data_IF_787384714702
#
_entry.id   IF_787384714702
#
_cell.length_a   1.000
_cell.length_b   1.000
_cell.length_c   1.000
_cell.angle_alpha   90.00
_cell.angle_beta   90.00
_cell.angle_gamma   90.00
#
_symmetry.space_group_name_H-M   'P 1'
#
loop_
_entity.id
_entity.type
_entity.pdbx_description
1 polymer ?
#
# COMPACT_ATOMS: atom_id res chain seq x y z
N UNK A 1 7.03 -9.56 4.02
CA UNK A 1 5.76 -9.83 4.08
C UNK A 1 5.47 -8.20 3.88
N UNK A 2 4.97 -8.00 2.39
CA UNK A 2 5.03 -6.49 2.07
C UNK A 2 2.85 -5.91 2.02
N UNK A 3 2.40 -5.50 2.73
CA UNK A 3 1.10 -5.29 2.89
C UNK A 3 0.52 -3.67 2.09
N UNK A 4 -0.40 -4.00 1.36
CA UNK A 4 -0.84 -2.54 0.66
C UNK A 4 -2.53 -2.22 0.33
N UNK A 5 -2.64 -1.04 1.07
CA UNK A 5 -3.94 -0.34 1.37
C UNK A 5 -4.31 0.04 -0.10
N UNK A 6 -5.50 -0.28 -0.93
CA UNK A 6 -6.07 0.17 -1.74
C UNK A 6 -7.39 0.59 -1.25
N UNK A 7 -7.84 1.62 -1.91
CA UNK A 7 -9.60 2.33 -1.70
C UNK A 7 -10.06 2.77 -3.12
N UNK A 8 -10.79 1.54 -3.11
CA UNK A 8 -11.78 1.84 -4.24
C UNK A 8 -12.61 3.33 -4.62
N UNK A 9 -12.63 4.47 -5.80
CA UNK A 9 -13.37 5.80 -4.85
C UNK A 9 -14.56 5.70 -6.14
N UNK A 10 -15.04 4.61 -6.60
CA UNK A 10 -16.33 4.47 -7.52
C UNK A 10 -17.48 4.69 -6.50
N UNK A 11 -17.92 6.25 -6.52
CA UNK A 11 -19.30 6.66 -5.53
C UNK A 11 -19.95 6.72 -7.21
N UNK A 12 -20.86 5.63 -8.09
CA UNK A 12 -21.64 6.03 -8.72
C UNK A 12 -22.69 5.45 -8.30
N UNK A 13 -23.33 6.35 -7.62
CA UNK A 13 -24.83 6.67 -7.45
C UNK A 13 -25.69 6.89 -8.34
N UNK A 14 -25.95 5.77 -9.10
CA UNK A 14 -26.40 5.92 -10.06
C UNK A 14 -28.18 4.98 -9.61
N UNK A 15 -29.02 6.59 -9.80
CA UNK A 15 -29.87 5.70 -8.94
C UNK A 15 -31.11 5.41 -9.90
N UNK A 16 -31.15 3.92 -10.52
CA UNK A 16 -32.14 3.52 -11.56
C UNK A 16 -33.16 2.11 -11.00
N UNK A 17 -34.02 2.65 -10.69
CA UNK A 17 -34.87 1.84 -11.05
C UNK A 17 -35.43 0.90 -12.25
N UNK A 18 -35.29 -0.54 -12.08
CA UNK A 18 -36.66 -1.23 -12.64
C UNK A 18 -35.82 -2.65 -13.56
N UNK A 19 -36.29 -4.05 -12.51
CA UNK A 19 -37.29 -5.12 -13.33
C UNK A 19 -36.31 -5.70 -14.38
N UNK A 20 -36.24 -7.44 -14.43
CA UNK A 20 -36.65 -8.26 -14.39
C UNK A 20 -36.67 -9.57 -14.49
N UNK A 21 -37.57 -11.17 -13.81
CA UNK A 21 -37.20 -12.21 -13.53
C UNK A 21 -36.66 -12.53 -14.74
N UNK A 22 -36.32 -13.82 -15.03
CA UNK A 22 -36.17 -15.08 -15.87
C UNK A 22 -35.02 -16.31 -15.46
N UNK A 23 -35.46 -17.13 -15.76
CA UNK A 23 -34.87 -17.96 -14.88
C UNK A 23 -33.97 -18.95 -15.83
N UNK A 24 -33.11 -19.93 -15.61
CA UNK A 24 -32.67 -21.37 -16.09
C UNK A 24 -31.94 -21.45 -17.08
N UNK A 25 -30.48 -21.85 -17.24
CA UNK A 25 -30.01 -23.45 -17.62
C UNK A 25 -28.41 -23.48 -17.70
N UNK A 26 -28.28 -24.49 -17.40
CA UNK A 26 -26.82 -25.03 -17.30
C UNK A 26 -26.42 -25.85 -18.21
N UNK A 27 -25.36 -25.69 -18.77
CA UNK A 27 -24.32 -26.67 -19.69
C UNK A 27 -22.88 -26.61 -19.38
N UNK A 28 -22.14 -27.99 -19.13
CA UNK A 28 -21.23 -28.06 -18.87
C UNK A 28 -20.22 -28.35 -20.13
N UNK A 29 -19.72 -27.18 -20.33
CA UNK A 29 -18.29 -27.26 -21.01
C UNK A 29 -16.72 -26.91 -20.93
N UNK A 30 -16.00 -28.02 -20.95
CA UNK A 30 -14.94 -28.26 -20.99
C UNK A 30 -13.64 -26.85 -21.44
N UNK A 31 -12.85 -26.80 -20.04
CA UNK A 31 -11.26 -26.55 -20.61
C UNK A 31 -11.20 -25.78 -21.59
N UNK A 32 -10.54 -24.98 -21.55
CA UNK A 32 -9.12 -24.05 -22.36
C UNK A 32 -8.93 -22.85 -21.04
N UNK A 33 -7.45 -22.97 -20.67
CA UNK A 33 -7.01 -21.71 -19.90
C UNK A 33 -6.51 -20.87 -20.68
N UNK A 34 -7.88 -19.78 -21.49
CA UNK A 34 -7.32 -18.88 -21.72
C UNK A 34 -6.36 -17.85 -20.86
N UNK A 35 -5.50 -17.51 -21.17
CA UNK A 35 -4.84 -16.49 -19.90
C UNK A 35 -5.79 -15.17 -19.88
N UNK A 36 -6.39 -15.34 -19.04
CA UNK A 36 -7.74 -14.37 -18.85
C UNK A 36 -6.71 -12.84 -18.17
N UNK A 37 -7.04 -11.72 -18.60
CA UNK A 37 -5.77 -10.71 -18.69
C UNK A 37 -5.79 -10.26 -17.03
N UNK A 38 -4.71 -10.08 -16.56
CA UNK A 38 -4.26 -10.60 -14.80
C UNK A 38 -4.14 -9.43 -14.30
N UNK A 39 -4.33 -8.51 -14.67
CA UNK A 39 -4.21 -7.18 -14.13
C UNK A 39 -5.49 -6.83 -13.21
N UNK A 40 -5.12 -5.82 -12.07
CA UNK A 40 -5.96 -5.66 -10.70
C UNK A 40 -5.89 -4.33 -10.26
N UNK A 41 -4.60 -3.74 -10.59
CA UNK A 41 -4.18 -2.31 -10.06
C UNK A 41 -3.84 -1.19 -10.78
N UNK A 42 -4.86 -0.61 -11.16
CA UNK A 42 -4.10 0.74 -11.80
C UNK A 42 -4.52 2.13 -11.18
N UNK A 43 -3.57 2.88 -11.35
CA UNK A 43 -3.67 4.32 -11.58
C UNK A 43 -4.24 4.81 -12.84
N UNK A 44 -5.23 5.20 -12.74
CA UNK A 44 -5.51 5.54 -14.70
C UNK A 44 -4.28 6.61 -15.31
N UNK A 45 -3.69 6.45 -15.50
CA UNK A 45 -2.42 7.33 -16.38
C UNK A 45 -1.54 6.78 -16.64
N UNK A 46 -0.49 5.96 -15.64
CA UNK A 46 0.87 5.50 -16.55
C UNK A 46 1.39 4.40 -16.66
N UNK A 47 0.28 3.31 -16.95
CA UNK A 47 0.69 2.09 -17.10
C UNK A 47 -0.05 0.94 -17.29
N UNK A 48 -1.07 1.61 -18.53
CA UNK A 48 -2.29 0.65 -18.84
C UNK A 48 -2.00 0.02 -19.46
N UNK A 49 -1.03 -0.51 -20.26
CA UNK A 49 -0.60 -0.80 -21.74
C UNK A 49 0.75 -1.78 -21.51
N UNK A 50 1.41 -2.53 -20.24
CA UNK A 50 2.23 -2.96 -20.36
C UNK A 50 1.69 -4.52 -19.72
N UNK A 51 1.40 -5.20 -20.70
CA UNK A 51 1.78 -6.46 -20.59
C UNK A 51 2.67 -7.38 -20.02
N UNK A 52 2.51 -8.68 -19.40
CA UNK A 52 4.22 -9.04 -18.74
C UNK A 52 4.95 -9.08 -19.65
N UNK A 53 4.75 -9.32 -21.28
CA UNK A 53 5.90 -8.97 -21.70
C UNK A 53 6.49 -7.58 -22.15
N UNK A 54 6.03 -6.70 -22.04
CA UNK A 54 6.47 -5.43 -22.45
C UNK A 54 6.99 -4.94 -20.96
N UNK A 55 6.66 -5.24 -20.22
CA UNK A 55 7.29 -5.14 -18.38
C UNK A 55 8.28 -5.28 -18.52
N UNK A 56 8.91 -6.91 -18.99
CA UNK A 56 9.95 -7.70 -19.00
C UNK A 56 11.01 -7.15 -19.92
N UNK A 57 10.15 -6.30 -21.31
CA UNK A 57 11.67 -6.25 -21.94
C UNK A 57 12.05 -4.48 -21.51
N UNK A 58 11.09 -3.85 -21.22
CA UNK A 58 11.18 -2.30 -20.32
C UNK A 58 11.90 -2.63 -19.52
N UNK A 59 11.34 -2.99 -18.35
CA UNK A 59 12.44 -3.02 -16.83
C UNK A 59 13.12 -4.62 -16.27
N UNK A 60 13.33 -5.17 -17.22
CA UNK A 60 13.75 -6.84 -16.48
C UNK A 60 15.42 -6.80 -16.21
N UNK A 61 15.66 -5.75 -16.97
CA UNK A 61 17.70 -5.54 -17.04
C UNK A 61 17.51 -4.78 -15.81
N UNK A 62 16.66 -3.49 -15.68
CA UNK A 62 16.89 -2.87 -14.31
C UNK A 62 17.22 -3.27 -13.59
N UNK A 63 16.50 -4.66 -13.02
CA UNK A 63 17.10 -5.18 -11.37
C UNK A 63 18.03 -5.93 -11.13
N UNK A 64 19.08 -5.40 -12.47
CA UNK A 64 20.67 -5.93 -11.46
C UNK A 64 21.19 -4.69 -11.65
N UNK A 65 20.62 -3.25 -12.22
CA UNK A 65 21.26 -2.18 -12.33
C UNK A 65 21.53 -1.86 -10.45
N UNK A 66 22.17 -1.97 -10.08
CA UNK A 66 21.71 -1.10 -8.11
C UNK A 66 21.83 0.36 -8.96
N UNK A 67 22.92 0.35 -10.06
CA UNK A 67 23.47 2.06 -10.36
C UNK A 67 21.83 2.50 -10.91
N UNK A 68 20.96 2.07 -11.43
CA UNK A 68 20.38 2.27 -12.12
C UNK A 68 19.30 3.07 -10.52
N UNK A 69 18.83 2.73 -9.61
CA UNK A 69 18.32 2.80 -8.43
C UNK A 69 19.01 4.15 -7.87
N UNK A 70 20.21 3.80 -7.81
CA UNK A 70 21.10 5.10 -7.41
C UNK A 70 21.77 6.06 -7.80
N UNK A 71 21.09 6.34 -9.30
CA UNK A 71 20.70 7.37 -9.34
C UNK A 71 20.33 8.81 -8.74
N UNK A 72 20.66 9.77 -8.65
CA UNK A 72 19.93 11.09 -8.67
C UNK A 72 19.20 11.42 -8.96
N UNK A 73 18.44 11.26 -10.08
CA UNK A 73 16.58 11.77 -10.60
C UNK A 73 16.32 10.08 -9.62
N UNK A 74 16.64 8.97 -9.31
CA UNK A 74 15.59 8.14 -8.76
C UNK A 74 15.61 8.57 -7.20
N UNK A 75 16.46 8.52 -6.43
CA UNK A 75 16.67 9.16 -5.85
C UNK A 75 15.63 9.71 -5.10
N UNK A 76 15.57 11.46 -6.06
CA UNK A 76 14.48 12.03 -6.28
C UNK A 76 13.09 11.74 -6.11
N UNK A 77 13.06 11.06 -7.41
CA UNK A 77 11.70 10.66 -7.47
C UNK A 77 11.32 9.54 -6.06
N UNK A 78 12.32 8.52 -5.94
CA UNK A 78 11.22 8.50 -4.12
C UNK A 78 11.30 9.03 -3.40
N UNK A 79 12.13 9.99 -3.09
CA UNK A 79 11.78 11.27 -1.93
C UNK A 79 10.17 11.78 -2.67
N UNK A 80 9.99 12.13 -3.55
CA UNK A 80 8.98 12.92 -4.21
C UNK A 80 7.90 11.89 -3.79
N UNK A 81 7.68 10.74 -3.83
CA UNK A 81 6.71 9.74 -3.88
C UNK A 81 6.32 9.68 -2.00
N UNK A 82 7.39 9.48 -1.81
CA UNK A 82 7.60 8.86 -0.27
C UNK A 82 6.38 10.32 0.70
N UNK A 83 7.41 11.64 0.37
CA UNK A 83 6.61 12.90 1.11
C UNK A 83 5.22 13.00 0.05
N UNK A 84 4.81 12.30 -0.66
CA UNK A 84 3.61 12.86 -1.36
C UNK A 84 3.56 13.90 -1.93
N UNK A 85 4.56 14.17 -2.65
CA UNK A 85 4.79 15.53 -3.55
C UNK A 85 4.41 15.83 -4.68
N UNK A 86 3.28 14.98 -5.39
CA UNK A 86 2.46 14.73 -6.66
C UNK A 86 1.48 16.40 -6.57
N UNK A 87 1.48 16.77 -5.77
CA UNK A 87 0.44 17.83 -5.58
C UNK A 87 0.76 19.30 -6.20
N UNK A 88 2.15 19.71 -5.93
CA UNK A 88 2.76 20.93 -6.12
C UNK A 88 3.39 21.19 -7.34
N UNK A 89 3.64 20.49 -8.12
CA UNK A 89 3.60 20.60 -9.93
C UNK A 89 2.75 21.46 -10.46
N UNK A 90 2.14 22.26 -9.87
CA UNK A 90 1.30 23.19 -10.63
C UNK A 90 2.35 24.56 -10.88
N UNK A 91 3.03 24.21 -11.95
CA UNK A 91 3.71 25.29 -12.33
C UNK A 91 3.64 24.80 -14.24
N UNK A 92 2.25 24.66 -14.78
CA UNK A 92 1.88 24.95 -15.66
C UNK A 92 2.54 24.24 -16.96
N UNK A 93 3.61 23.73 -17.23
CA UNK A 93 4.68 23.42 -18.28
C UNK A 93 4.87 21.74 -18.01
N UNK A 94 4.55 21.27 -17.71
CA UNK A 94 4.92 19.89 -17.62
C UNK A 94 3.70 18.79 -17.11
N UNK A 95 3.13 18.20 -17.42
CA UNK A 95 1.99 17.19 -17.31
C UNK A 95 2.71 16.74 -16.06
N UNK A 96 1.26 16.89 -14.82
CA UNK A 96 1.25 16.01 -13.72
C UNK A 96 1.70 14.16 -13.78
N UNK A 97 2.97 14.34 -13.67
CA UNK A 97 3.66 13.15 -14.19
C UNK A 97 2.90 12.44 -13.17
N UNK A 98 2.12 10.73 -13.26
CA UNK A 98 1.92 10.02 -11.93
C UNK A 98 3.01 9.57 -11.18
N UNK A 99 3.40 8.88 -10.11
CA UNK A 99 4.43 8.40 -9.90
C UNK A 99 4.90 6.64 -10.56
N UNK A 100 5.96 6.60 -10.96
CA UNK A 100 5.97 5.08 -11.47
C UNK A 100 6.37 4.46 -9.87
N UNK A 101 6.00 4.38 -8.96
CA UNK A 101 6.48 4.13 -7.57
C UNK A 101 4.86 3.63 -7.06
N UNK A 102 4.77 2.45 -6.50
CA UNK A 102 3.74 2.06 -5.50
C UNK A 102 4.30 1.86 -4.02
N UNK A 103 3.61 2.72 -3.41
CA UNK A 103 3.47 2.54 -1.77
C UNK A 103 3.13 1.41 -1.17
N UNK A 104 4.12 0.69 -0.06
CA UNK A 104 3.24 -0.83 0.42
C UNK A 104 4.14 -0.34 1.77
N UNK A 105 3.83 -1.39 2.44
CA UNK A 105 3.99 -0.90 3.98
C UNK A 105 4.41 -2.52 4.72
N UNK A 106 5.45 -2.79 5.41
CA UNK A 106 5.84 -4.07 6.42
C UNK A 106 5.26 -3.57 8.05
N UNK A 107 5.08 -2.80 7.92
CA UNK A 107 4.59 -2.36 9.48
C UNK A 107 2.88 -2.50 9.38
N UNK A 108 2.50 -3.46 10.23
CA UNK A 108 1.20 -3.99 11.06
C UNK A 108 0.82 -2.67 11.67
N UNK A 109 1.22 -1.95 11.94
CA UNK A 109 0.22 -0.74 12.99
C UNK A 109 0.16 0.49 11.99
N UNK A 110 1.19 0.85 11.46
CA UNK A 110 0.98 1.73 10.31
C UNK A 110 -0.38 1.29 9.55
N UNK A 111 -0.58 -0.19 8.78
CA UNK A 111 -1.25 -0.36 8.46
C UNK A 111 -2.41 -0.32 9.27
N UNK A 112 -2.55 -0.50 10.00
CA UNK A 112 -4.04 -0.56 10.75
C UNK A 112 -4.84 0.74 11.10
N UNK A 113 -3.39 1.84 11.19
CA UNK A 113 -3.58 2.94 11.52
C UNK A 113 -4.17 3.87 10.25
N UNK A 114 -3.49 3.72 9.19
CA UNK A 114 -4.08 3.84 7.58
C UNK A 114 -5.31 3.86 7.17
N UNK A 115 -5.84 2.38 7.24
CA UNK A 115 -6.69 1.67 7.31
C UNK A 115 -8.24 2.69 7.90
N UNK A 116 -8.26 2.54 8.80
CA UNK A 116 -8.90 3.45 9.69
C UNK A 116 -8.54 4.89 9.55
N UNK A 117 -7.79 5.87 9.39
CA UNK A 117 -7.53 7.03 8.35
C UNK A 117 -8.36 7.03 7.12
N UNK A 118 -8.74 6.14 6.35
CA UNK A 118 -9.10 6.80 4.84
C UNK A 118 -10.48 5.88 5.36
N UNK A 119 -10.86 5.34 6.37
CA UNK A 119 -12.40 4.97 6.34
C UNK A 119 -12.96 6.00 7.30
N UNK A 120 -12.67 6.66 7.83
CA UNK A 120 -12.76 7.85 9.09
C UNK A 120 -12.40 9.26 8.28
N UNK A 121 -11.33 9.59 8.19
CA UNK A 121 -11.14 10.78 7.98
C UNK A 121 -11.11 11.30 6.76
N UNK A 122 -10.74 10.02 5.55
CA UNK A 122 -11.00 10.26 3.98
C UNK A 122 -12.39 10.21 3.63
N UNK A 123 -13.19 9.49 4.57
CA UNK A 123 -14.51 8.84 4.40
C UNK A 123 -14.69 7.76 3.20
N UNK A 124 -13.93 7.17 2.92
CA UNK A 124 -13.61 5.99 2.19
C UNK A 124 -14.68 4.81 2.65
N UNK A 125 -15.84 4.15 1.55
CA UNK A 125 -16.54 3.53 2.23
C UNK A 125 -15.71 1.96 2.05
N UNK A 126 -14.87 1.81 1.49
CA UNK A 126 -14.13 0.65 1.87
C UNK A 126 -12.52 0.39 1.64
N UNK A 127 -12.07 -0.53 1.82
CA UNK A 127 -10.15 -0.29 1.91
C UNK A 127 -9.84 -1.95 1.52
N UNK A 128 -9.38 -2.29 0.48
CA UNK A 128 -9.08 -3.42 0.33
C UNK A 128 -7.29 -3.43 0.96
N UNK A 129 -6.96 -4.78 1.30
CA UNK A 129 -5.78 -4.87 2.13
C UNK A 129 -4.98 -6.11 1.65
N UNK A 130 -4.02 -6.00 0.80
CA UNK A 130 -3.51 -6.83 0.05
C UNK A 130 -2.12 -7.12 0.46
N UNK A 131 -1.91 -8.63 0.39
CA UNK A 131 -0.83 -9.69 1.05
C UNK A 131 0.18 -9.82 0.42
N UNK A 132 1.43 -9.37 -0.17
CA UNK A 132 2.10 -9.25 -1.10
C UNK A 132 3.25 -9.82 -0.53
N UNK A 133 3.66 -11.09 -1.35
CA UNK A 133 4.94 -11.86 -1.03
C UNK A 133 6.22 -11.16 -1.55
N UNK A 134 7.14 -11.00 -1.10
CA UNK A 134 8.27 -10.26 -0.82
C UNK A 134 9.58 -11.24 -0.79
N UNK A 135 10.01 -11.38 -2.11
CA UNK A 135 11.07 -12.65 -2.32
C UNK A 135 12.29 -11.81 -1.98
N UNK A 136 12.82 -12.28 -0.73
CA UNK A 136 14.26 -12.18 -0.69
C UNK A 136 15.04 -12.55 -2.13
N UNK A 137 15.07 -13.51 -1.86
CA UNK A 137 15.80 -14.45 -2.57
C UNK A 137 15.26 -14.82 -4.17
N UNK A 138 15.61 -14.39 -5.21
CA UNK A 138 15.41 -15.21 -6.63
C UNK A 138 15.95 -15.84 -7.12
N UNK A 139 15.84 -17.00 -7.44
CA UNK A 139 17.22 -17.75 -8.59
C UNK A 139 17.59 -17.28 -9.25
N UNK A 140 18.77 -17.73 -9.39
CA UNK A 140 19.22 -17.15 -10.96
C UNK A 140 18.22 -17.82 -11.83
N UNK A 141 17.81 -18.45 -12.09
CA UNK A 141 17.23 -19.70 -12.93
C UNK A 141 15.52 -19.55 -13.43
N UNK A 142 15.14 -18.30 -12.21
CA UNK A 142 13.75 -17.96 -12.62
C UNK A 142 13.73 -17.39 -13.93
N UNK A 143 12.21 -17.79 -14.53
CA UNK A 143 12.24 -17.09 -16.12
C UNK A 143 11.19 -15.92 -15.72
N UNK A 144 10.02 -15.70 -15.05
CA UNK A 144 9.06 -15.35 -14.98
C UNK A 144 9.82 -13.80 -14.26
N UNK A 145 8.62 -12.77 -14.75
CA UNK A 145 9.02 -11.70 -14.20
C UNK A 145 9.06 -11.27 -12.99
N UNK A 146 10.14 -10.42 -12.63
CA UNK A 146 10.26 -9.68 -10.79
C UNK A 146 9.68 -8.71 -10.80
N UNK A 147 9.14 -8.26 -10.03
CA UNK A 147 8.90 -6.88 -9.33
C UNK A 147 10.22 -6.42 -8.88
N UNK A 148 10.65 -5.27 -9.35
CA UNK A 148 11.47 -4.03 -8.78
C UNK A 148 11.33 -4.25 -7.25
N UNK A 149 12.15 -4.21 -6.37
CA UNK A 149 11.15 -3.80 -4.97
C UNK A 149 12.66 -2.95 -4.64
N UNK A 150 11.91 -1.98 -3.48
CA UNK A 150 13.05 -0.73 -3.60
C UNK A 150 12.81 -0.56 -1.86
N UNK A 151 13.79 -0.49 -0.48
CA UNK A 151 13.77 0.35 0.41
C UNK A 151 14.10 1.07 0.33
N UNK A 152 13.07 1.88 0.15
CA UNK A 152 13.60 3.73 0.23
C UNK A 152 14.47 4.55 1.14
N UNK A 153 14.33 4.18 3.12
CA UNK A 153 15.11 4.23 3.80
C UNK A 153 16.44 4.02 3.72
N UNK A 154 16.31 2.70 3.28
CA UNK A 154 18.45 2.28 2.50
C UNK A 154 18.85 2.91 1.39
N UNK A 155 18.14 3.57 0.78
CA UNK A 155 18.64 3.93 -0.68
C UNK A 155 18.63 5.68 -0.60
N UNK A 156 18.25 6.35 0.49
CA UNK A 156 18.18 7.61 0.96
C UNK A 156 19.12 7.62 1.73
N UNK A 157 19.53 6.84 2.80
CA UNK A 157 20.90 6.94 4.01
C UNK A 157 21.89 6.70 2.92
N UNK A 158 22.28 5.45 1.85
CA UNK A 158 23.01 5.27 1.10
C UNK A 158 23.42 7.07 0.40
N UNK A 159 22.77 7.30 -0.16
CA UNK A 159 22.90 8.92 -0.82
C UNK A 159 22.69 10.29 0.16
N UNK A 160 22.56 10.02 1.59
CA UNK A 160 22.98 10.93 2.01
C UNK A 160 24.11 11.42 2.65
N UNK A 161 24.77 9.55 3.05
CA UNK A 161 25.87 9.50 3.22
C UNK A 161 27.14 9.73 2.23
N UNK A 162 26.68 9.38 1.00
CA UNK A 162 27.58 9.79 -0.77
C UNK A 162 27.65 11.14 -0.81
N UNK A 163 26.71 11.99 -0.90
CA UNK A 163 26.39 13.36 -1.24
C UNK A 163 27.63 14.04 -0.25
N UNK A 164 28.59 14.47 -0.25
CA UNK A 164 29.62 15.52 -0.14
C UNK A 164 28.47 16.59 -1.15
N UNK A 165 28.06 16.97 -1.52
CA UNK A 165 27.67 17.92 -2.63
C UNK A 165 26.11 18.32 -2.73
N UNK A 166 25.86 19.93 -2.63
CA UNK A 166 24.81 20.23 -1.82
C UNK A 166 23.95 20.59 -2.68
N UNK A 167 23.81 19.94 -4.19
CA UNK A 167 22.22 20.08 -4.95
C UNK A 167 21.01 19.23 -4.78
N UNK A 168 21.26 18.18 -3.85
CA UNK A 168 19.68 18.02 -3.03
C UNK A 168 19.17 18.88 -2.06
N UNK A 169 17.63 18.90 -1.75
CA UNK A 169 17.34 19.47 -0.61
C UNK A 169 17.51 18.36 0.30
N UNK A 170 18.29 18.73 1.30
CA UNK A 170 18.47 17.68 2.18
C UNK A 170 17.12 17.45 3.46
N UNK A 171 16.04 18.43 3.23
CA UNK A 171 14.83 18.71 3.94
C UNK A 171 13.93 17.57 3.61
N UNK A 172 13.97 17.76 2.25
CA UNK A 172 13.10 16.72 1.51
C UNK A 172 13.68 15.17 1.63
N UNK A 173 14.84 14.93 1.92
CA UNK A 173 14.99 14.04 1.37
C UNK A 173 15.16 13.06 3.35
N UNK A 174 15.29 14.04 4.05
CA UNK A 174 14.80 13.88 5.96
C UNK A 174 13.58 13.63 6.44
N UNK A 175 12.62 14.55 5.55
CA UNK A 175 11.19 14.41 5.64
C UNK A 175 10.69 12.69 4.89
N UNK A 176 11.07 12.29 4.12
CA UNK A 176 11.09 11.03 3.28
C UNK A 176 11.91 10.01 3.94
N UNK A 177 12.89 9.92 4.37
CA UNK A 177 13.86 8.80 5.89
C UNK A 177 12.90 8.92 6.80
N UNK A 178 12.59 9.96 7.04
CA UNK A 178 11.57 9.81 8.40
C UNK A 178 10.43 9.20 8.58
N UNK A 179 9.78 9.79 7.20
CA UNK A 179 8.47 8.64 6.95
C UNK A 179 8.28 7.64 6.54
N UNK A 180 9.58 6.99 5.39
CA UNK A 180 9.98 5.79 4.80
C UNK A 180 9.78 4.70 6.76
N UNK A 181 11.01 4.96 7.54
CA UNK A 181 11.13 4.73 8.65
C UNK A 181 9.53 4.28 9.16
N UNK A 182 8.95 5.64 9.55
CA UNK A 182 7.88 5.32 10.44
C UNK A 182 6.42 4.46 9.72
N UNK A 183 6.65 4.94 8.62
CA UNK A 183 5.57 3.52 8.07
C UNK A 183 6.11 2.45 7.79
N UNK A 184 7.43 1.88 7.60
CA UNK A 184 7.78 0.86 7.21
C UNK A 184 7.61 0.75 5.46
N UNK A 185 8.04 1.47 4.89
CA UNK A 185 7.46 1.86 3.58
C UNK A 185 8.58 1.13 2.68
N UNK A 186 7.89 0.11 1.75
CA UNK A 186 8.81 -0.12 1.09
C UNK A 186 8.19 0.00 -0.70
N UNK A 187 8.97 -0.06 -1.29
CA UNK A 187 8.31 0.91 -2.71
C UNK A 187 8.39 -0.50 -4.28
N UNK A 188 7.27 -0.37 -5.03
CA UNK A 188 7.45 -1.45 -6.04
C UNK A 188 7.20 -0.01 -6.96
N UNK A 189 8.63 -0.63 -8.23
CA UNK A 189 8.59 0.76 -9.34
C UNK A 189 7.83 -0.04 -10.66
N UNK A 190 6.92 -0.08 -10.95
CA UNK A 190 5.95 0.21 -11.94
C UNK A 190 4.47 -0.61 -11.69
N UNK A 191 5.08 -1.90 -11.06
CA UNK A 191 3.88 -2.66 -10.88
C UNK A 191 4.14 -4.11 -10.07
N UNK A 192 2.96 -3.71 -9.63
CA UNK A 192 3.32 -5.46 -8.45
C UNK A 192 2.16 -6.87 -8.94
N UNK A 193 2.76 -7.74 -9.60
CA UNK A 193 2.22 -9.01 -10.39
C UNK A 193 1.01 -9.71 -9.28
N UNK A 194 -0.10 -9.98 -9.96
CA UNK A 194 -0.99 -10.98 -9.61
C UNK A 194 -0.77 -12.03 -8.94
N UNK A 195 0.48 -13.43 -9.06
CA UNK A 195 0.95 -14.01 -8.41
C UNK A 195 1.70 -14.01 -7.16
N UNK A 196 2.04 -12.28 -7.05
CA UNK A 196 2.68 -12.09 -5.42
C UNK A 196 1.61 -11.44 -4.69
N UNK A 197 0.58 -11.36 -4.76
CA UNK A 197 -0.92 -11.13 -3.82
C UNK A 197 -1.56 -12.35 -3.31
N UNK A 198 -0.81 -12.56 -2.41
CA UNK A 198 -1.47 -13.67 -1.98
C UNK A 198 -2.53 -14.08 -1.41
N UNK A 199 -3.16 -12.87 -0.99
CA UNK A 199 -4.42 -12.33 -0.11
C UNK A 199 -4.84 -11.14 -0.33
N UNK A 200 -6.27 -10.68 0.16
CA UNK A 200 -6.95 -9.94 -0.12
C UNK A 200 -7.90 -9.94 1.24
N UNK A 201 -7.80 -9.05 2.05
CA UNK A 201 -9.38 -8.74 2.48
C UNK A 201 -9.82 -7.00 2.23
N UNK A 202 -10.66 -7.33 3.29
CA UNK A 202 -11.76 -6.06 2.66
C UNK A 202 -11.89 -5.85 4.32
N UNK A 203 -11.77 -4.35 4.30
CA UNK A 203 -12.65 -3.39 5.40
C UNK A 203 -13.18 -2.32 5.20
N UNK A 204 -14.26 -2.51 5.70
CA UNK A 204 -15.50 -1.31 5.67
C UNK A 204 -15.47 -0.88 7.36
N UNK A 205 -16.59 -0.05 7.54
CA UNK A 205 -16.51 0.76 8.87
C UNK A 205 -17.24 -0.14 10.04
N UNK A 206 -18.03 -1.13 9.26
CA UNK A 206 -19.00 -2.44 10.53
C UNK A 206 -17.50 -3.54 10.56
N UNK A 207 -16.85 -3.76 10.06
CA UNK A 207 -16.08 -5.07 9.57
C UNK A 207 -14.64 -4.57 9.53
N UNK A 208 -13.51 -5.08 10.13
CA UNK A 208 -12.39 -5.54 9.61
C UNK A 208 -12.38 -6.75 8.83
N UNK A 209 -10.91 -6.21 7.70
CA UNK A 209 -10.74 -7.53 7.05
C UNK A 209 -10.67 -8.67 7.87
N UNK A 210 -10.01 -8.89 8.55
CA UNK A 210 -10.02 -9.98 9.61
C UNK A 210 -10.04 -9.70 11.41
N UNK A 211 -9.73 -10.96 12.13
CA UNK A 211 -9.71 -10.73 13.46
C UNK A 211 -7.85 -10.19 14.14
N UNK A 212 -8.63 -8.52 14.20
CA UNK A 212 -7.46 -7.78 15.08
C UNK A 212 -7.10 -8.33 16.88
N UNK A 213 -5.79 -8.34 16.53
CA UNK A 213 -5.09 -8.86 18.16
C UNK A 213 -5.95 -8.14 19.14
N UNK A 214 -6.09 -8.88 20.32
CA UNK A 214 -6.88 -8.01 21.54
C UNK A 214 -5.97 -6.74 22.14
N UNK A 215 -4.62 -6.77 21.68
CA UNK A 215 -4.12 -5.72 21.94
C UNK A 215 -4.08 -4.56 20.96
N UNK A 216 -4.79 -4.50 20.04
CA UNK A 216 -5.45 -3.04 19.40
C UNK A 216 -6.71 -2.50 19.77
N UNK A 217 -7.52 -3.40 21.07
CA UNK A 217 -8.76 -2.84 21.47
C UNK A 217 -8.73 -2.06 22.80
N UNK A 218 -9.16 -1.44 23.69
CA UNK A 218 -9.31 -0.61 24.73
C UNK A 218 -10.40 -1.99 25.55
N UNK A 219 -11.02 -1.82 27.10
CA UNK A 219 -11.00 -3.01 27.66
C UNK A 219 -12.41 -2.93 27.57
N UNK A 220 -13.22 -4.56 27.06
CA UNK A 220 -14.32 -4.51 26.84
C UNK A 220 -15.40 -4.10 27.39
N UNK A 221 -15.42 -4.05 28.62
CA UNK A 221 -16.22 -3.41 29.88
C UNK A 221 -16.08 -1.56 29.66
N UNK A 222 -15.56 -1.11 28.29
CA UNK A 222 -15.63 0.26 28.13
C UNK A 222 -16.52 0.10 26.25
N UNK A 223 -16.85 -0.80 25.69
CA UNK A 223 -17.34 -1.08 24.59
C UNK A 223 -19.12 -0.64 24.97
N UNK A 224 -19.88 0.27 24.07
CA UNK A 224 -21.03 0.35 23.56
C UNK A 224 -21.20 -0.98 22.91
N UNK A 225 -22.61 -0.84 22.89
CA UNK A 225 -23.08 -1.72 21.87
C UNK A 225 -23.62 -1.00 20.62
N UNK A 226 -23.64 0.57 20.28
CA UNK A 226 -23.06 0.82 18.96
C UNK A 226 -21.80 0.93 18.77
N UNK A 227 -20.77 1.06 18.99
CA UNK A 227 -19.77 1.02 18.36
C UNK A 227 -19.26 0.18 17.36
N UNK A 228 -18.72 0.61 16.44
CA UNK A 228 -18.04 -0.18 15.50
C UNK A 228 -16.48 -0.84 16.21
N UNK A 229 -15.96 -1.60 14.80
CA UNK A 229 -14.49 -2.12 15.14
C UNK A 229 -13.48 -1.01 15.36
N UNK A 230 -13.89 0.07 14.96
CA UNK A 230 -13.00 1.33 14.87
C UNK A 230 -13.31 2.21 15.88
N UNK A 231 -14.33 2.34 16.81
CA UNK A 231 -14.44 3.02 17.96
C UNK A 231 -13.79 2.38 19.26
N UNK A 232 -13.59 1.43 18.84
CA UNK A 232 -13.23 0.14 20.07
C UNK A 232 -11.78 -0.10 20.07
N UNK A 233 -11.27 0.66 19.04
CA UNK A 233 -9.38 0.56 19.20
C UNK A 233 -8.80 1.53 20.19
N UNK A 234 -7.92 1.04 20.58
CA UNK A 234 -7.14 1.86 21.56
C UNK A 234 -6.50 3.62 21.20
N UNK A 235 -6.68 3.74 19.78
CA UNK A 235 -6.76 4.87 19.52
C UNK A 235 -7.62 5.08 18.42
N UNK A 236 -7.89 6.48 17.90
CA UNK A 236 -8.72 7.28 17.02
C UNK A 236 -7.83 7.67 16.12
N UNK A 237 -8.31 7.23 14.61
CA UNK A 237 -7.18 7.69 13.39
C UNK A 237 -8.14 9.22 12.96
N UNK A 238 -9.01 9.37 13.74
CA UNK A 238 -9.08 10.96 13.28
C UNK A 238 -8.87 12.10 13.72
N UNK A 239 -8.33 11.80 15.60
CA UNK A 239 -7.25 12.63 16.38
C UNK A 239 -5.78 12.49 16.15
N UNK A 240 -5.83 11.21 16.48
CA UNK A 240 -4.31 10.79 17.02
C UNK A 240 -3.17 10.34 15.22
N UNK A 241 -2.09 11.19 15.06
CA UNK A 241 -1.20 10.40 14.85
C UNK A 241 -0.97 9.25 14.67
N UNK A 242 -0.02 8.40 13.22
CA UNK A 242 0.16 7.34 13.24
C UNK A 242 0.92 6.61 14.38
N UNK A 243 2.06 8.12 14.76
CA UNK A 243 3.43 8.17 16.25
C UNK A 243 2.64 7.86 17.26
N UNK A 244 1.62 8.49 17.43
CA UNK A 244 0.56 8.31 18.70
C UNK A 244 -0.16 6.93 19.14
N UNK A 245 -0.65 6.53 17.91
CA UNK A 245 -1.23 5.09 17.79
C UNK A 245 -0.60 4.10 17.93
N UNK A 246 0.72 4.36 16.84
CA UNK A 246 1.45 2.90 17.82
C UNK A 246 2.03 2.88 18.75
N UNK A 247 2.27 3.56 19.48
CA UNK A 247 2.81 3.98 21.05
C UNK A 247 1.12 3.54 21.90
N UNK A 248 0.52 3.66 21.74
CA UNK A 248 -1.06 3.30 22.45
C UNK A 248 -0.77 1.93 22.11
N UNK A 249 -0.72 1.41 20.89
CA UNK A 249 -0.50 -0.02 20.77
C UNK A 249 0.42 -0.43 21.46
N UNK A 250 1.52 -0.37 21.69
CA UNK A 250 2.34 -0.90 22.29
C UNK A 250 2.45 -0.90 23.30
N UNK A 251 1.99 0.32 24.28
CA UNK A 251 1.51 0.63 25.73
C UNK A 251 0.17 -0.18 26.27
N UNK A 252 -0.90 -0.87 25.34
CA UNK A 252 -1.50 -1.87 25.56
C UNK A 252 -0.94 -3.13 25.56
N UNK A 253 0.11 -3.93 24.98
CA UNK A 253 0.36 -5.27 25.39
C UNK A 253 0.66 -5.75 26.71
N UNK A 254 1.69 -4.96 27.50
CA UNK A 254 1.96 -5.07 28.59
C UNK A 254 0.80 -5.07 29.82
N UNK A 255 -0.28 -4.35 29.54
CA UNK A 255 -1.49 -4.14 30.18
C UNK A 255 -2.63 -5.41 30.48
N UNK A 256 -2.42 -5.95 28.85
CA UNK A 256 -3.24 -7.39 28.91
C UNK A 256 -2.45 -7.94 29.53
N UNK A 257 -1.23 -8.73 29.84
CA UNK A 257 -0.46 -9.95 30.22
C UNK A 257 -0.58 -9.41 31.94
N UNK A 258 -0.88 -8.49 32.24
CA UNK A 258 -1.46 -7.88 33.54
C UNK A 258 -2.48 -8.49 34.13
N UNK A 259 -3.27 -7.97 33.52
CA UNK A 259 -4.65 -8.65 33.39
C UNK A 259 -4.95 -9.74 33.68
N UNK A 260 -4.35 -10.73 33.59
CA UNK A 260 -4.92 -12.29 33.25
C UNK A 260 -3.77 -12.86 34.25
N UNK A 261 -3.20 -12.14 35.30
CA UNK A 261 -2.38 -12.65 36.36
C UNK A 261 -3.94 -12.06 37.75
#
# INVERSE_FOLDING_TARGET
>A
MVIYAYSDSSSDYSTGYNRQYSSSNHTDTTSERSDVSSTIFHGEGFHDQLDSGRYKEKYQWQRYEDEWISTNTRIDSIADHVTGGWNDYDYGLLESRESDWISTSNDFYWLIWEITRRLTKLKRSKVELHLIRKLEYTSRYYKGNKPIIVDPLQKIREKIQDDIYHWFDHSKLDAAKKFAYTSGEILFYGRIFRKDILETSVWTRREPGFDLPDYCFIPRKYWSYRDSWMDRLVFSAGDDSAKEARQKLINRRPQLQNSRR
#
